data_IF_977525609947
#
_entry.id   IF_977525609947
#
_cell.length_a   1.000
_cell.length_b   1.000
_cell.length_c   1.000
_cell.angle_alpha   90.00
_cell.angle_beta   90.00
_cell.angle_gamma   90.00
#
_symmetry.space_group_name_H-M   'P 1'
#
loop_
_entity.id
_entity.type
_entity.pdbx_description
1 polymer ?
#
# COMPACT_ATOMS: atom_id res chain seq x y z
N UNK A 1 6.21 6.20 -1.17
CA UNK A 1 4.64 7.32 -1.13
C UNK A 1 4.01 7.40 -2.23
N UNK A 2 4.57 7.66 -3.79
CA UNK A 2 4.00 7.74 -4.76
C UNK A 2 3.41 6.61 -5.60
N UNK A 3 3.86 5.84 -5.57
CA UNK A 3 3.78 3.98 -5.85
C UNK A 3 2.70 3.70 -5.12
N UNK A 4 1.93 3.69 -3.83
CA UNK A 4 0.94 3.91 -2.60
C UNK A 4 -0.52 4.70 -3.00
N UNK A 5 0.01 5.90 -3.77
CA UNK A 5 -0.90 6.66 -3.90
C UNK A 5 -1.66 6.08 -5.41
N UNK A 6 -0.81 6.19 -6.14
CA UNK A 6 -0.96 5.25 -7.82
C UNK A 6 -1.94 4.07 -7.85
N UNK A 7 -1.05 3.20 -6.41
CA UNK A 7 -1.97 1.75 -6.40
C UNK A 7 -3.38 2.44 -6.06
N UNK A 8 -3.34 3.06 -4.83
CA UNK A 8 -4.84 3.37 -4.34
C UNK A 8 -5.53 4.11 -5.78
N UNK A 9 -5.29 4.53 -6.18
CA UNK A 9 -6.14 5.02 -7.06
C UNK A 9 -6.54 4.40 -8.60
N UNK A 10 -5.52 3.02 -8.75
CA UNK A 10 -5.94 1.96 -9.88
C UNK A 10 -6.89 0.78 -9.25
N UNK A 11 -6.82 0.59 -7.87
CA UNK A 11 -8.04 -0.28 -7.19
C UNK A 11 -9.42 0.88 -7.31
N UNK A 12 -9.45 2.19 -7.27
CA UNK A 12 -10.60 2.61 -6.92
C UNK A 12 -11.43 2.62 -8.03
N UNK A 13 -10.29 3.03 -9.55
CA UNK A 13 -11.14 2.81 -10.99
C UNK A 13 -11.23 1.01 -11.14
N UNK A 14 -10.77 0.09 -10.75
CA UNK A 14 -10.69 -1.30 -11.06
C UNK A 14 -12.28 -1.37 -9.92
N UNK A 15 -12.54 -1.09 -9.16
CA UNK A 15 -13.66 -1.10 -7.91
C UNK A 15 -14.87 -0.75 -8.97
N UNK A 16 -14.65 0.57 -9.73
CA UNK A 16 -15.52 1.49 -10.26
C UNK A 16 -16.08 0.35 -11.04
N UNK A 17 -14.97 -0.32 -12.07
CA UNK A 17 -15.84 -0.96 -13.04
C UNK A 17 -16.17 -3.00 -12.66
N UNK A 18 -15.82 -3.31 -11.21
CA UNK A 18 -15.73 -4.36 -11.00
C UNK A 18 -16.58 -4.69 -9.75
N UNK A 19 -17.19 -3.65 -9.05
CA UNK A 19 -17.78 -3.39 -8.08
C UNK A 19 -16.75 -3.98 -6.74
N UNK A 20 -16.34 -4.20 -6.65
CA UNK A 20 -15.02 -5.03 -5.56
C UNK A 20 -13.46 -5.13 -5.84
N UNK A 21 -12.91 -4.72 -4.55
CA UNK A 21 -11.42 -4.20 -4.33
C UNK A 21 -10.76 -6.00 -4.85
N UNK A 22 -9.89 -6.30 -5.80
CA UNK A 22 -8.91 -7.51 -5.67
C UNK A 22 -7.67 -7.50 -4.76
N UNK A 23 -7.45 -8.65 -4.58
CA UNK A 23 -5.78 -8.99 -3.64
C UNK A 23 -4.98 -9.14 -4.42
N UNK A 24 -5.00 -9.32 -5.85
CA UNK A 24 -4.15 -9.52 -7.14
C UNK A 24 -3.74 -8.22 -7.72
N UNK A 25 -2.40 -7.43 -7.47
CA UNK A 25 -1.75 -6.06 -8.10
C UNK A 25 -2.64 -6.06 -9.90
N UNK A 26 -1.92 -6.95 -10.01
CA UNK A 26 -1.65 -7.10 -11.71
C UNK A 26 -3.10 -7.17 -12.29
N UNK A 27 -4.62 -7.69 -11.58
CA UNK A 27 -5.64 -7.30 -11.94
C UNK A 27 -6.37 -5.66 -11.82
N UNK A 28 -5.39 -5.01 -11.07
CA UNK A 28 -5.53 -3.69 -11.15
C UNK A 28 -4.12 -2.87 -11.79
N UNK A 29 -3.45 -3.30 -12.68
CA UNK A 29 -2.18 -2.92 -13.26
C UNK A 29 -1.52 -2.20 -12.56
N UNK A 30 -1.11 -2.80 -11.30
CA UNK A 30 -0.10 -2.34 -9.97
C UNK A 30 0.56 -2.94 -10.24
N UNK A 31 2.24 -2.56 -10.08
CA UNK A 31 3.41 -2.82 -10.10
C UNK A 31 3.40 -3.23 -8.55
N UNK A 32 4.10 -4.42 -8.88
CA UNK A 32 4.86 -4.86 -7.12
C UNK A 32 6.07 -4.63 -6.59
N UNK A 33 6.68 -3.68 -7.93
CA UNK A 33 8.49 -3.73 -7.49
C UNK A 33 8.64 -2.14 -8.22
N UNK A 34 9.36 -1.30 -7.36
CA UNK A 34 10.03 0.13 -7.38
C UNK A 34 10.38 -0.47 -8.85
N UNK A 35 10.79 0.52 -9.72
CA UNK A 35 11.66 0.39 -11.03
C UNK A 35 13.32 0.93 -10.57
N UNK A 36 13.54 1.52 -9.06
CA UNK A 36 14.08 2.05 -8.35
C UNK A 36 15.10 1.28 -7.09
N UNK A 37 14.35 -0.24 -6.91
CA UNK A 37 14.34 -1.22 -5.89
C UNK A 37 14.23 -0.74 -4.42
N UNK A 38 13.34 0.73 -4.56
CA UNK A 38 12.68 1.27 -3.12
C UNK A 38 12.33 0.72 -2.30
N UNK A 39 11.44 -0.46 -3.12
CA UNK A 39 10.40 -1.57 -2.29
C UNK A 39 10.65 -2.82 -3.07
N UNK A 40 10.75 -4.12 -2.97
CA UNK A 40 10.59 -5.40 -3.63
C UNK A 40 9.04 -6.01 -3.14
N UNK A 41 8.03 -5.53 -2.63
CA UNK A 41 6.69 -6.08 -2.82
C UNK A 41 5.83 -5.12 -2.38
N UNK A 42 4.37 -5.34 -2.68
CA UNK A 42 3.35 -4.56 -2.82
C UNK A 42 2.16 -5.55 -2.50
N UNK A 43 1.45 -5.42 -1.37
CA UNK A 43 0.32 -6.19 -0.97
C UNK A 43 -0.75 -5.26 -1.23
N UNK A 44 -1.95 -6.36 -1.61
CA UNK A 44 -3.02 -5.87 -1.41
C UNK A 44 -3.92 -6.89 -0.29
N UNK A 45 -4.59 -6.11 0.57
CA UNK A 45 -5.85 -6.65 1.74
C UNK A 45 -6.77 -5.99 1.60
N UNK A 46 -8.31 -6.59 0.61
CA UNK A 46 -9.36 -6.39 0.59
C UNK A 46 -10.02 -6.61 2.03
N UNK A 47 -10.71 -6.23 2.24
CA UNK A 47 -11.71 -6.61 3.63
C UNK A 47 -12.54 -5.63 4.16
N UNK A 48 -13.20 -6.66 5.06
CA UNK A 48 -13.72 -4.90 6.10
C UNK A 48 -13.01 -4.72 7.21
N UNK A 49 -12.91 -3.47 7.44
CA UNK A 49 -12.30 -2.41 8.18
C UNK A 49 -13.35 -1.64 9.00
N UNK A 50 -13.39 -2.63 9.66
CA UNK A 50 -14.64 -2.11 10.73
C UNK A 50 -15.61 -2.34 10.45
N UNK A 51 -16.38 -1.67 10.34
CA UNK A 51 -18.07 -0.79 9.73
C UNK A 51 -17.91 -0.27 8.28
N UNK A 52 -16.84 -0.69 7.58
CA UNK A 52 -16.70 0.16 5.99
C UNK A 52 -16.98 -1.21 4.84
N UNK A 53 -17.85 -1.30 4.60
CA UNK A 53 -18.35 -2.67 3.49
C UNK A 53 -17.20 -1.77 2.04
N UNK A 54 -16.25 -2.53 1.65
CA UNK A 54 -15.33 -2.44 0.59
C UNK A 54 -14.33 -1.46 0.82
N UNK A 55 -13.71 -2.22 1.70
CA UNK A 55 -12.11 -1.31 2.66
C UNK A 55 -11.02 -1.96 1.56
N UNK A 56 -9.82 -1.69 1.82
CA UNK A 56 -8.87 -2.55 1.02
C UNK A 56 -7.76 -1.68 2.22
N UNK A 57 -6.48 -2.12 2.20
CA UNK A 57 -5.18 -1.85 2.53
C UNK A 57 -4.36 -2.15 1.85
N UNK A 58 -3.41 -1.43 1.22
CA UNK A 58 -2.23 -1.56 0.45
C UNK A 58 -0.54 -1.12 0.86
N UNK A 59 0.12 -2.39 1.18
CA UNK A 59 1.50 -2.06 2.06
C UNK A 59 2.59 -2.71 1.06
N UNK A 60 3.52 -1.72 1.34
CA UNK A 60 4.89 -1.87 0.75
C UNK A 60 6.06 -2.24 1.39
N UNK A 61 6.80 -3.36 1.18
CA UNK A 61 8.36 -3.67 2.16
C UNK A 61 9.21 -3.09 1.79
N UNK A 62 9.75 -1.74 2.37
CA UNK A 62 10.91 -0.73 1.99
C UNK A 62 12.08 -1.90 2.26
N UNK A 63 12.97 -1.46 0.56
CA UNK A 63 14.42 -2.23 1.02
C UNK A 63 15.65 -1.78 1.26
N UNK A 64 16.90 -2.20 1.91
CA UNK A 64 17.51 -1.31 2.11
C UNK A 64 18.20 -0.15 1.11
N UNK A 65 17.91 -0.29 0.22
CA UNK A 65 17.95 1.07 -1.01
C UNK A 65 17.31 2.41 -1.10
N UNK A 66 16.65 2.51 0.33
CA UNK A 66 15.75 3.62 0.53
C UNK A 66 17.00 4.69 1.78
N UNK A 67 17.60 4.50 1.44
CA UNK A 67 18.85 5.18 2.27
C UNK A 67 19.03 4.65 4.00
N UNK A 68 19.65 3.60 4.61
CA UNK A 68 20.37 3.42 5.48
C UNK A 68 20.32 4.17 6.77
N UNK A 69 20.00 3.23 7.91
CA UNK A 69 20.48 2.78 9.43
C UNK A 69 19.40 4.18 10.26
N UNK A 70 18.93 5.29 9.98
CA UNK A 70 18.31 6.37 10.47
C UNK A 70 16.76 6.21 10.88
N UNK A 71 16.22 5.29 10.37
CA UNK A 71 14.52 5.36 10.58
C UNK A 71 13.72 4.11 10.85
N UNK A 72 14.24 3.32 11.05
CA UNK A 72 13.79 1.79 11.31
C UNK A 72 13.00 1.42 10.49
N UNK A 73 12.15 2.22 9.58
CA UNK A 73 11.25 2.04 8.74
C UNK A 73 11.30 0.62 7.62
N UNK A 74 10.59 -0.38 7.88
CA UNK A 74 10.40 -1.87 7.52
C UNK A 74 9.50 -1.70 6.18
N UNK A 75 7.97 -0.84 6.27
CA UNK A 75 6.79 -0.90 5.35
C UNK A 75 6.05 0.48 5.64
N UNK A 76 5.56 0.71 4.52
CA UNK A 76 4.58 2.17 4.29
C UNK A 76 3.48 1.29 4.16
N UNK A 77 2.19 2.20 4.51
CA UNK A 77 0.69 1.32 4.14
C UNK A 77 -0.08 2.16 3.58
N UNK A 78 -0.92 2.24 2.98
CA UNK A 78 -2.69 3.39 3.13
C UNK A 78 -3.24 2.13 3.22
N UNK A 79 -4.75 3.63 3.38
CA UNK A 79 -5.72 2.08 3.34
C UNK A 79 -6.89 3.11 2.72
N UNK A 80 -8.28 2.61 2.61
CA UNK A 80 -9.33 2.60 2.07
C UNK A 80 -9.95 4.46 2.09
N UNK A 81 -9.64 4.55 3.60
CA UNK A 81 -9.77 5.60 4.48
C UNK A 81 -8.70 6.93 4.26
N UNK A 82 -7.79 6.44 3.31
CA UNK A 82 -6.27 7.98 3.14
C UNK A 82 -5.28 7.65 4.23
N UNK A 83 -5.78 6.97 5.15
CA UNK A 83 -4.68 6.68 6.69
C UNK A 83 -3.59 6.50 6.46
N UNK A 84 -2.72 6.95 6.36
CA UNK A 84 -1.04 6.69 5.75
C UNK A 84 -0.51 6.02 7.44
N UNK A 85 0.13 5.16 7.35
CA UNK A 85 0.76 4.10 8.01
C UNK A 85 2.29 3.75 7.82
N UNK A 86 3.41 3.86 8.64
CA UNK A 86 4.32 3.09 8.76
C UNK A 86 4.87 2.50 10.06
N UNK A 87 5.64 0.99 9.08
CA UNK A 87 6.52 0.66 10.15
C UNK A 87 7.37 0.52 11.27
N UNK A 88 7.39 1.01 12.05
CA UNK A 88 9.09 1.41 12.57
C UNK A 88 9.09 0.31 14.26
N UNK A 89 8.85 -0.95 14.05
CA UNK A 89 8.54 -1.81 15.34
C UNK A 89 7.33 -1.52 15.55
N UNK A 90 6.29 -1.17 14.57
CA UNK A 90 4.86 -0.79 15.42
C UNK A 90 4.01 0.52 14.03
N UNK A 91 2.82 0.17 14.01
CA UNK A 91 2.10 0.92 12.90
C UNK A 91 1.88 2.27 13.44
N UNK A 92 3.00 3.27 13.09
CA UNK A 92 2.52 4.56 13.24
C UNK A 92 1.53 5.75 12.13
N UNK A 93 0.92 6.41 12.51
CA UNK A 93 0.40 7.31 11.50
C UNK A 93 1.59 8.45 10.85
N UNK A 94 1.12 8.18 9.87
CA UNK A 94 1.69 9.48 9.19
C UNK A 94 2.84 8.74 8.46
N UNK A 95 3.57 9.35 7.21
CA UNK A 95 4.55 9.09 6.44
C UNK A 95 5.63 9.75 6.76
N UNK A 96 6.87 9.88 7.02
CA UNK A 96 8.10 10.74 6.99
C UNK A 96 8.04 11.18 5.51
#
# INVERSE_FOLDING_TARGET
MAALLDAAQKLDVFRARTASYTDVPANANISTTSPKGYYDSLDISPGACGDITNCYSIEITVTALDGQNEDDISAYRINSAGVKERNEGGWTEGWK
#
